data_IF_667181363301
#
_entry.id   IF_667181363301
#
_cell.length_a   1.000
_cell.length_b   1.000
_cell.length_c   1.000
_cell.angle_alpha   90.00
_cell.angle_beta   90.00
_cell.angle_gamma   90.00
#
_symmetry.space_group_name_H-M   'P 1'
#
loop_
_entity.id
_entity.type
_entity.pdbx_description
1 polymer ?
#
# COMPACT_ATOMS: atom_id res chain seq x y z
N UNK A 1 -26.99 -13.99 19.84
CA UNK A 1 -26.68 -12.82 18.88
C UNK A 1 -25.28 -11.93 19.00
N UNK A 2 -24.31 -12.40 18.66
CA UNK A 2 -22.73 -11.64 18.90
C UNK A 2 -22.80 -11.03 18.04
N UNK A 3 -22.87 -9.48 18.62
CA UNK A 3 -22.86 -7.96 18.23
C UNK A 3 -21.43 -8.63 17.77
N UNK A 4 -21.32 -8.43 16.18
CA UNK A 4 -19.96 -8.50 15.66
C UNK A 4 -19.38 -6.73 15.95
N UNK A 5 -18.65 -6.14 16.46
CA UNK A 5 -18.31 -4.86 16.89
C UNK A 5 -17.32 -4.78 15.65
N UNK A 6 -18.05 -3.76 14.71
CA UNK A 6 -17.36 -3.18 13.80
C UNK A 6 -16.38 -2.35 13.93
N UNK A 7 -15.21 -3.05 15.01
CA UNK A 7 -13.85 -2.61 14.93
C UNK A 7 -13.48 -1.37 13.49
N UNK A 8 -13.05 -0.31 13.34
CA UNK A 8 -12.23 0.54 12.42
C UNK A 8 -11.37 0.11 11.78
N UNK A 9 -11.71 -0.35 10.67
CA UNK A 9 -10.71 -1.76 9.93
C UNK A 9 -9.46 -0.44 10.50
N UNK A 10 -8.66 -1.37 10.82
CA UNK A 10 -6.82 -0.97 11.77
C UNK A 10 -6.19 -0.87 9.76
N UNK A 11 -5.42 0.01 9.80
CA UNK A 11 -4.93 0.33 8.95
C UNK A 11 -3.73 -1.01 8.77
N UNK A 12 -4.29 -1.38 7.51
CA UNK A 12 -3.11 -2.75 6.93
C UNK A 12 -1.50 -2.23 7.47
N UNK A 13 -0.54 -2.75 8.06
CA UNK A 13 0.99 -2.49 8.50
C UNK A 13 1.61 -3.24 7.41
N UNK A 14 2.56 -2.55 6.56
CA UNK A 14 3.23 -3.06 5.42
C UNK A 14 4.56 -2.79 6.12
N UNK A 15 5.41 -3.70 6.01
CA UNK A 15 7.06 -3.24 5.91
C UNK A 15 7.40 -3.74 4.88
N UNK A 16 8.18 -2.71 3.95
CA UNK A 16 8.58 -3.03 2.77
C UNK A 16 10.33 -2.63 3.08
N UNK A 17 11.06 -3.74 2.65
CA UNK A 17 12.26 -3.55 2.43
C UNK A 17 13.03 -2.67 1.35
N UNK A 18 13.13 -1.51 1.44
CA UNK A 18 13.84 -0.91 0.34
C UNK A 18 15.31 -1.56 -0.52
N UNK A 19 15.83 -1.06 -1.97
CA UNK A 19 16.59 -1.30 -2.52
C UNK A 19 18.28 -1.04 -1.53
N UNK A 20 18.12 -0.23 -0.60
CA UNK A 20 19.54 -0.26 0.48
C UNK A 20 19.34 -1.19 1.54
N UNK A 21 18.40 -1.87 1.75
CA UNK A 21 18.42 -3.05 3.03
C UNK A 21 17.75 -2.19 3.89
N UNK A 22 17.05 -0.95 3.74
CA UNK A 22 15.66 -0.16 5.08
C UNK A 22 14.81 -0.90 4.94
N UNK A 23 14.21 -0.99 6.15
CA UNK A 23 13.12 -1.63 6.34
C UNK A 23 12.46 -0.10 6.55
N UNK A 24 10.76 0.24 6.20
CA UNK A 24 9.93 0.96 6.46
C UNK A 24 8.43 0.60 6.64
N UNK A 25 8.05 1.16 7.00
CA UNK A 25 6.81 0.98 7.77
C UNK A 25 5.82 1.60 6.96
N UNK A 26 4.71 0.97 6.24
CA UNK A 26 3.75 1.88 5.24
C UNK A 26 2.19 1.49 5.79
N UNK A 27 1.35 2.03 6.26
CA UNK A 27 -0.03 1.92 6.36
C UNK A 27 -0.52 2.23 5.22
N UNK A 28 -1.70 0.76 4.67
CA UNK A 28 -2.31 1.10 3.27
C UNK A 28 -3.68 1.95 3.57
N UNK A 29 -3.04 3.23 2.60
CA UNK A 29 -4.27 4.30 3.01
C UNK A 29 -5.45 3.73 2.18
N UNK A 30 -5.35 3.16 0.87
CA UNK A 30 -6.31 3.21 0.02
C UNK A 30 -5.79 1.93 -1.41
N UNK A 31 -6.50 0.88 -1.66
CA UNK A 31 -6.39 -0.31 -2.54
C UNK A 31 -7.32 0.64 -3.85
N UNK A 32 -6.42 0.18 -5.25
CA UNK A 32 -6.62 0.73 -6.36
C UNK A 32 -6.80 -0.89 -7.39
N UNK A 33 -7.64 -0.56 -8.41
CA UNK A 33 -7.32 -1.65 -8.97
C UNK A 33 -7.23 -1.47 -11.06
N UNK A 34 -6.38 -2.17 -11.02
CA UNK A 34 -6.29 -1.92 -12.69
C UNK A 34 -5.18 -2.44 -13.35
N UNK A 35 -6.02 -3.64 -14.34
CA UNK A 35 -5.84 -4.59 -15.56
C UNK A 35 -5.66 -5.44 -15.04
N UNK A 36 -7.24 -5.66 -13.87
CA UNK A 36 -6.83 -6.96 -13.01
C UNK A 36 -6.00 -7.51 -12.28
N UNK A 37 -5.12 -6.20 -11.96
CA UNK A 37 -4.26 -6.26 -10.97
C UNK A 37 -4.80 -5.40 -9.87
N UNK A 38 -4.29 -5.61 -8.45
CA UNK A 38 -4.54 -4.76 -7.05
C UNK A 38 -3.09 -4.21 -6.89
N UNK A 39 -3.56 -2.73 -6.77
CA UNK A 39 -2.31 -1.93 -6.19
C UNK A 39 -2.95 -1.24 -5.06
N UNK A 40 -1.84 -0.88 -4.07
CA UNK A 40 -2.08 -1.00 -2.65
C UNK A 40 -1.30 1.06 -2.64
N UNK A 41 -1.83 1.97 -2.44
CA UNK A 41 -1.58 3.00 -1.89
C UNK A 41 -0.95 3.22 -0.26
N UNK A 42 0.20 3.27 -0.09
CA UNK A 42 1.03 3.16 0.98
C UNK A 42 1.68 4.88 1.85
N UNK A 43 1.48 4.63 2.70
CA UNK A 43 1.52 5.96 3.38
C UNK A 43 2.58 5.60 4.52
N UNK A 44 3.67 5.92 4.59
CA UNK A 44 4.98 5.78 5.83
C UNK A 44 4.12 6.23 6.83
N UNK A 45 4.69 5.04 7.70
CA UNK A 45 3.82 5.83 9.22
C UNK A 45 5.08 5.98 10.24
N UNK A 46 5.60 7.09 9.79
CA UNK A 46 6.35 7.91 10.00
C UNK A 46 5.56 8.94 11.69
N UNK A 47 6.13 9.50 12.77
CA UNK A 47 6.30 10.33 13.58
C UNK A 47 5.79 11.96 12.82
N UNK A 48 4.59 12.65 13.15
CA UNK A 48 4.25 13.93 12.28
C UNK A 48 5.05 14.72 12.12
N UNK A 49 6.02 14.98 13.28
CA UNK A 49 7.25 15.71 13.64
C UNK A 49 8.08 15.59 12.58
N UNK A 50 8.08 14.36 11.99
CA UNK A 50 9.22 14.21 10.99
C UNK A 50 9.05 14.45 9.21
N UNK A 51 9.75 14.46 8.67
CA UNK A 51 9.48 14.83 7.11
C UNK A 51 8.03 14.01 6.30
N UNK A 52 8.19 15.18 5.51
CA UNK A 52 6.43 15.04 4.89
C UNK A 52 6.27 13.05 5.26
N UNK A 53 5.58 12.46 5.16
CA UNK A 53 5.30 10.78 5.23
C UNK A 53 5.61 10.63 3.55
N UNK A 54 6.83 9.55 3.19
CA UNK A 54 6.84 9.13 2.07
C UNK A 54 5.55 8.50 1.75
N UNK A 55 5.08 8.51 0.41
CA UNK A 55 3.78 7.91 -0.37
C UNK A 55 4.29 7.06 -1.50
N UNK A 56 4.05 5.85 -1.72
CA UNK A 56 4.75 4.85 -1.96
C UNK A 56 3.79 3.99 -3.31
N UNK A 57 3.32 3.97 -4.04
CA UNK A 57 3.03 2.68 -4.93
C UNK A 57 3.16 1.61 -4.79
N UNK A 58 2.48 0.21 -4.39
CA UNK A 58 3.17 -0.89 -4.27
C UNK A 58 1.95 -1.82 -5.03
N UNK A 59 2.25 -2.64 -5.96
CA UNK A 59 1.41 -3.88 -6.35
C UNK A 59 1.12 -4.81 -5.73
N UNK A 60 0.20 -5.10 -5.18
CA UNK A 60 -0.44 -6.39 -4.03
C UNK A 60 -0.05 -7.46 -5.83
N UNK A 61 0.87 -8.27 -5.43
CA UNK A 61 0.78 -10.01 -5.90
C UNK A 61 0.79 -10.30 -5.66
N UNK A 62 0.68 -12.29 -5.56
CA UNK A 62 0.57 -13.26 -5.04
C UNK A 62 1.34 -14.08 -4.77
N UNK A 63 2.06 -14.55 -3.93
CA UNK A 63 3.42 -15.84 -3.61
C UNK A 63 2.91 -16.98 -3.82
N UNK A 64 3.90 -17.59 -4.16
CA UNK A 64 3.82 -19.41 -4.23
C UNK A 64 2.74 -20.00 -2.89
N UNK A 65 2.43 -19.17 -2.02
CA UNK A 65 1.94 -19.31 -1.22
C UNK A 65 0.06 -19.43 -0.85
N UNK A 66 -0.08 -17.86 -1.80
CA UNK A 66 -0.83 -17.42 -1.94
C UNK A 66 -1.43 -16.50 -0.75
N UNK A 67 -0.40 -15.33 -0.46
CA UNK A 67 -0.02 -14.20 0.73
C UNK A 67 0.47 -13.40 -0.46
N UNK A 68 -0.58 -12.26 0.03
CA UNK A 68 -0.21 -10.85 -0.75
C UNK A 68 1.09 -10.19 -0.89
N UNK A 69 2.25 -10.07 -1.44
CA UNK A 69 3.02 -9.52 -1.77
C UNK A 69 3.54 -8.20 -2.56
N UNK A 70 3.69 -7.22 -1.42
CA UNK A 70 3.95 -5.81 -1.96
C UNK A 70 5.18 -5.86 -2.88
N UNK A 71 4.88 -5.32 -4.14
CA UNK A 71 6.18 -4.98 -4.98
C UNK A 71 6.50 -3.86 -5.80
N UNK A 72 7.25 -3.44 -5.70
CA UNK A 72 7.34 -2.15 -6.64
C UNK A 72 6.20 -2.13 -7.96
N UNK A 73 5.55 -1.33 -8.35
CA UNK A 73 5.06 -0.88 -9.53
C UNK A 73 6.34 -0.69 -10.81
N UNK A 74 5.48 -1.07 -11.86
CA UNK A 74 6.84 -0.45 -13.58
C UNK A 74 5.68 1.05 -13.35
N UNK A 75 6.85 1.56 -14.02
CA UNK A 75 6.74 3.41 -13.99
C UNK A 75 5.39 3.90 -14.44
N UNK A 76 5.15 2.80 -15.83
CA UNK A 76 3.80 3.14 -16.72
C UNK A 76 2.50 2.65 -15.86
N UNK A 77 2.43 1.54 -14.85
CA UNK A 77 1.74 1.13 -13.68
C UNK A 77 1.60 2.26 -12.79
N UNK A 78 3.13 3.06 -12.20
CA UNK A 78 2.49 4.22 -11.24
C UNK A 78 2.45 5.27 -11.88
N UNK A 79 2.45 5.90 -13.01
CA UNK A 79 1.92 7.09 -13.74
C UNK A 79 0.29 6.55 -14.09
N UNK A 80 -0.09 5.86 -14.73
CA UNK A 80 -1.59 5.60 -14.54
C UNK A 80 -2.76 5.46 -13.10
N UNK A 81 -1.86 4.51 -12.28
CA UNK A 81 -2.88 4.67 -11.13
C UNK A 81 -2.96 5.92 -10.20
N UNK A 82 -2.12 6.69 -9.99
CA UNK A 82 -1.60 8.03 -9.86
C UNK A 82 -2.61 8.46 -10.72
N UNK A 83 -2.66 8.51 -12.01
CA UNK A 83 -3.82 9.29 -12.22
C UNK A 83 -4.94 8.95 -12.43
N UNK A 84 -5.54 7.80 -11.44
CA UNK A 84 -6.85 7.22 -11.07
C UNK A 84 -6.89 7.87 -9.68
N UNK A 85 -5.78 8.26 -9.14
CA UNK A 85 -6.09 8.45 -7.74
C UNK A 85 -6.32 10.22 -7.59
N UNK A 86 -5.55 10.76 -8.70
CA UNK A 86 -5.77 12.40 -8.91
C UNK A 86 -7.08 12.99 -9.10
N UNK A 87 -7.55 11.95 -9.88
CA UNK A 87 -8.90 12.31 -10.62
C UNK A 87 -9.87 11.86 -9.77
N UNK A 88 -9.62 11.58 -8.89
CA UNK A 88 -11.20 10.66 -7.96
C UNK A 88 -11.48 11.94 -6.73
#
# INVERSE_FOLDING_TARGET
>A
MTEKEMTPEEPVIVTIEGPDGSEADYAEAQVLTYEDRQFAVLVEVCDPEEEEPDIILARIDADENGEPVYVPPTDDEYDHVVEIYDHM
#
